data_IF_072400617864
#
_entry.id   IF_072400617864
#
_cell.length_a   1.000
_cell.length_b   1.000
_cell.length_c   1.000
_cell.angle_alpha   90.00
_cell.angle_beta   90.00
_cell.angle_gamma   90.00
#
_symmetry.space_group_name_H-M   'P 1'
#
loop_
_entity.id
_entity.type
_entity.pdbx_description
1 polymer ?
#
# COMPACT_ATOMS: atom_id res chain seq x y z
N UNK A 1 7.03 -5.33 -9.64
CA UNK A 1 5.59 -4.41 -11.00
C UNK A 1 4.52 -4.61 -10.07
N UNK A 2 3.78 -3.50 -10.31
CA UNK A 2 2.30 -3.20 -9.13
C UNK A 2 1.28 -1.90 -9.88
N UNK A 3 0.55 -1.84 -9.63
CA UNK A 3 -0.53 -1.01 -9.83
C UNK A 3 -1.45 -0.71 -8.18
N UNK A 4 -1.01 0.71 -8.14
CA UNK A 4 -1.35 1.20 -7.17
C UNK A 4 -2.59 2.61 -7.23
N UNK A 5 -3.37 2.16 -6.91
CA UNK A 5 -4.43 3.47 -6.67
C UNK A 5 -4.97 4.01 -5.52
N UNK A 6 -5.35 5.22 -5.17
CA UNK A 6 -5.74 5.84 -3.91
C UNK A 6 -6.98 6.59 -4.44
N UNK A 7 -7.98 6.29 -3.68
CA UNK A 7 -9.65 7.26 -4.00
C UNK A 7 -9.51 7.86 -2.28
N UNK A 8 -9.67 9.02 -2.85
CA UNK A 8 -9.70 9.99 -1.57
C UNK A 8 -11.33 10.44 -0.86
N UNK A 9 -11.51 10.24 -0.16
CA UNK A 9 -13.09 11.07 0.28
C UNK A 9 -13.10 11.33 1.62
N UNK A 10 -14.13 12.84 1.78
CA UNK A 10 -13.93 13.49 3.04
C UNK A 10 -13.37 12.78 4.36
N UNK A 11 -14.21 11.48 4.58
CA UNK A 11 -14.16 10.84 5.77
C UNK A 11 -13.15 9.52 5.85
N UNK A 12 -12.22 9.32 4.61
CA UNK A 12 -10.86 8.93 4.24
C UNK A 12 -10.33 8.35 3.09
N UNK A 13 -10.51 6.80 2.39
CA UNK A 13 -10.03 6.90 1.40
C UNK A 13 -10.03 5.06 1.12
N UNK A 14 -10.19 4.79 -0.01
CA UNK A 14 -10.12 3.70 -0.95
C UNK A 14 -8.72 3.43 -1.25
N UNK A 15 -7.78 2.46 -1.17
CA UNK A 15 -7.04 2.03 -1.67
C UNK A 15 -6.70 0.48 -2.37
N UNK A 16 -6.14 0.19 -3.87
CA UNK A 16 -6.27 -0.71 -4.46
C UNK A 16 -4.81 -0.76 -4.44
N UNK A 17 -4.21 -2.31 -4.89
CA UNK A 17 -2.71 -2.54 -5.11
C UNK A 17 -2.94 -4.03 -6.10
N UNK A 18 -2.85 -4.23 -7.23
CA UNK A 18 -2.27 -5.01 -8.09
C UNK A 18 -0.55 -5.52 -7.87
N UNK A 19 -0.23 -7.02 -7.03
CA UNK A 19 0.70 -7.17 -7.24
C UNK A 19 1.11 -7.77 -8.32
N UNK A 20 1.76 -7.49 -9.43
CA UNK A 20 2.10 -8.16 -10.40
C UNK A 20 3.87 -8.49 -10.62
N UNK A 21 4.07 -9.90 -10.12
CA UNK A 21 5.09 -10.81 -9.76
C UNK A 21 5.45 -11.51 -10.64
N UNK A 22 7.00 -12.44 -10.43
CA UNK A 22 7.09 -13.99 -11.35
C UNK A 22 6.24 -15.01 -10.76
N UNK A 23 5.12 -15.49 -11.11
CA UNK A 23 4.67 -16.58 -11.08
C UNK A 23 5.61 -17.59 -10.04
N UNK A 24 6.98 -17.90 -10.32
CA UNK A 24 7.99 -18.89 -8.95
C UNK A 24 7.78 -18.33 -7.99
N UNK A 25 7.25 -16.77 -7.75
CA UNK A 25 7.29 -16.41 -6.42
C UNK A 25 6.18 -16.41 -5.65
N UNK A 26 5.28 -16.81 -6.66
CA UNK A 26 3.70 -17.16 -5.73
C UNK A 26 2.89 -15.76 -4.98
N UNK A 27 1.80 -16.47 -4.78
CA UNK A 27 0.92 -14.86 -4.58
C UNK A 27 1.37 -14.29 -3.58
N UNK A 28 2.13 -15.07 -2.06
CA UNK A 28 1.94 -14.34 -0.86
C UNK A 28 1.23 -15.08 0.19
N UNK A 29 1.35 -14.37 1.38
CA UNK A 29 0.82 -15.24 2.19
C UNK A 29 -0.38 -13.72 2.73
N UNK A 30 -1.54 -14.78 2.86
CA UNK A 30 -2.61 -13.57 3.86
C UNK A 30 -2.37 -12.83 4.71
N UNK A 31 -3.12 -11.49 4.63
CA UNK A 31 -2.85 -10.31 5.88
C UNK A 31 -2.41 -11.16 7.46
N UNK A 32 -1.42 -10.15 8.18
CA UNK A 32 -1.25 -10.29 9.44
C UNK A 32 -1.18 -9.66 10.36
N UNK A 33 -1.67 -9.64 11.44
CA UNK A 33 -1.51 -8.59 12.17
C UNK A 33 -0.19 -8.65 13.02
N UNK A 34 0.64 -7.32 13.22
CA UNK A 34 1.63 -7.32 13.68
C UNK A 34 1.94 -6.08 14.52
N UNK A 35 2.40 -6.47 15.84
CA UNK A 35 2.73 -5.65 16.90
C UNK A 35 3.88 -5.03 17.05
N UNK A 36 4.63 -3.94 16.71
CA UNK A 36 5.52 -3.03 17.01
C UNK A 36 5.52 -2.15 18.21
N UNK A 37 6.16 -2.46 19.15
CA UNK A 37 5.76 -1.76 20.28
C UNK A 37 4.17 -1.30 20.55
N UNK A 38 3.59 0.05 20.66
CA UNK A 38 2.23 -0.01 20.92
C UNK A 38 1.48 0.09 19.55
N UNK A 39 2.02 0.15 18.63
CA UNK A 39 1.51 0.16 17.18
C UNK A 39 1.26 -1.30 16.77
N UNK A 40 -0.26 -1.29 16.07
CA UNK A 40 -0.91 -2.43 15.20
C UNK A 40 -0.81 -1.70 13.83
N UNK A 41 -0.33 -2.89 13.05
CA UNK A 41 -0.22 -2.61 11.80
C UNK A 41 -0.47 -4.44 10.87
N UNK A 42 -1.20 -4.32 9.92
CA UNK A 42 -1.80 -5.62 9.02
C UNK A 42 -0.83 -5.22 7.70
N UNK A 43 -0.47 -6.24 7.34
CA UNK A 43 -0.18 -6.72 6.02
C UNK A 43 0.40 -8.44 5.50
N UNK A 44 0.05 -8.38 4.43
CA UNK A 44 0.54 -9.37 3.57
C UNK A 44 1.63 -9.82 3.36
N UNK A 45 2.39 -10.98 3.27
CA UNK A 45 3.88 -11.52 3.68
C UNK A 45 4.10 -12.05 2.08
N UNK A 46 5.52 -11.68 2.07
CA UNK A 46 6.01 -12.45 0.79
C UNK A 46 6.55 -13.49 1.09
N UNK A 47 6.64 -14.45 1.97
CA UNK A 47 7.68 -15.59 2.39
C UNK A 47 8.27 -15.27 2.56
N UNK A 48 9.23 -14.41 2.83
CA UNK A 48 10.95 -14.24 2.89
C UNK A 48 11.03 -12.92 4.35
N UNK A 49 9.78 -12.68 4.70
CA UNK A 49 9.37 -11.69 5.85
C UNK A 49 9.61 -10.06 5.57
N UNK A 50 9.22 -9.74 3.85
CA UNK A 50 8.67 -8.72 3.43
C UNK A 50 7.49 -8.69 3.25
N UNK A 51 6.97 -7.48 3.08
CA UNK A 51 5.33 -7.41 2.70
C UNK A 51 5.84 -5.77 1.39
N UNK A 52 4.90 -5.75 0.45
CA UNK A 52 4.51 -5.07 -0.69
C UNK A 52 3.69 -3.84 0.05
N UNK A 53 2.57 -3.68 0.97
CA UNK A 53 1.88 -3.19 1.57
C UNK A 53 1.34 -3.12 3.27
N UNK A 54 0.86 -2.01 3.50
CA UNK A 54 0.65 -2.67 4.89
C UNK A 54 -0.33 -1.38 5.52
N UNK A 55 -1.43 -1.73 6.63
CA UNK A 55 -2.00 -0.59 7.19
C UNK A 55 -2.04 -0.40 8.67
N UNK A 56 -1.99 0.75 8.97
CA UNK A 56 -1.61 0.47 10.57
C UNK A 56 -2.32 1.55 11.59
N UNK A 57 -3.08 1.05 12.72
CA UNK A 57 -3.91 1.29 13.26
C UNK A 57 -4.10 3.00 13.27
N UNK A 58 -3.23 4.11 12.83
CA UNK A 58 -3.83 5.75 12.52
C UNK A 58 -4.27 5.29 11.23
N UNK A 59 -4.64 4.47 10.78
CA UNK A 59 -5.12 4.78 9.03
C UNK A 59 -4.09 4.94 7.96
N UNK A 60 -2.86 4.80 8.13
CA UNK A 60 -1.76 4.93 7.72
C UNK A 60 -1.84 3.76 6.93
N UNK A 61 -1.71 4.35 5.44
CA UNK A 61 -1.15 2.97 4.21
C UNK A 61 0.03 3.41 3.94
N UNK A 62 0.96 2.28 3.44
CA UNK A 62 2.31 2.27 3.16
C UNK A 62 2.08 1.46 1.98
N UNK A 63 2.54 1.79 0.49
CA UNK A 63 2.50 0.75 -0.30
C UNK A 63 4.40 0.63 -1.42
N UNK A 64 4.32 -0.05 -1.64
CA UNK A 64 6.15 -0.11 -2.53
C UNK A 64 5.48 -0.43 -3.75
N UNK A 65 6.25 0.16 -4.78
CA UNK A 65 6.21 -0.28 -6.09
C UNK A 65 8.09 -0.46 -6.61
N UNK A 66 8.46 -0.80 -7.50
CA UNK A 66 9.36 -1.11 -8.23
C UNK A 66 10.05 0.23 -8.77
N UNK A 67 11.03 0.89 -9.45
CA UNK A 67 11.21 1.62 -9.75
C UNK A 67 12.02 1.20 -11.05
N UNK A 68 11.46 0.73 -12.40
CA UNK A 68 12.33 0.26 -13.30
C UNK A 68 12.95 1.15 -14.61
N UNK A 69 12.62 2.32 -14.16
CA UNK A 69 13.39 3.63 -15.21
C UNK A 69 14.87 4.28 -14.61
N UNK A 70 14.60 3.70 -13.32
CA UNK A 70 16.42 3.71 -12.73
C UNK A 70 17.12 2.73 -13.05
N UNK A 71 18.14 2.57 -13.73
CA UNK A 71 19.29 1.79 -13.46
C UNK A 71 19.81 1.99 -12.42
N UNK A 72 19.92 0.89 -11.15
CA UNK A 72 20.47 0.24 -10.40
C UNK A 72 21.65 0.43 -10.22
N UNK A 73 22.79 0.92 -9.22
CA UNK A 73 24.16 1.38 -8.95
C UNK A 73 24.42 -0.33 -8.92
N UNK A 74 25.32 -0.85 -9.53
CA UNK A 74 25.89 -2.16 -9.33
C UNK A 74 26.29 -2.36 -7.33
N UNK A 75 25.30 -3.19 -6.56
CA UNK A 75 26.03 -3.19 -5.25
C UNK A 75 26.62 -4.71 -5.35
N UNK A 76 27.11 -4.93 -3.93
CA UNK A 76 28.02 -6.53 -3.56
C UNK A 76 26.74 -7.62 -4.02
N UNK A 77 27.05 -8.06 -4.87
CA UNK A 77 26.23 -9.38 -5.56
C UNK A 77 26.14 -10.69 -4.35
N UNK A 78 27.10 -10.35 -3.19
CA UNK A 78 27.22 -11.40 -1.74
C UNK A 78 25.77 -11.17 -0.70
N UNK A 79 25.53 -10.13 -0.75
CA UNK A 79 24.47 -9.24 -0.21
C UNK A 79 22.98 -8.34 -0.79
N UNK A 80 22.73 -8.78 -1.96
CA UNK A 80 21.12 -8.19 -2.01
C UNK A 80 20.33 -8.12 -0.64
N UNK A 81 20.36 -6.75 -0.78
CA UNK A 81 18.83 -6.61 0.11
C UNK A 81 17.31 -6.38 -0.51
N UNK A 82 16.34 -6.87 0.07
CA UNK A 82 14.82 -6.98 -0.27
C UNK A 82 13.92 -5.86 -0.17
N UNK A 83 14.19 -4.75 -1.07
CA UNK A 83 12.83 -4.18 -1.19
C UNK A 83 11.76 -4.31 0.34
N UNK A 84 11.04 -5.52 0.11
CA UNK A 84 10.16 -5.83 1.12
C UNK A 84 10.31 -5.40 2.69
N UNK A 85 11.58 -5.30 2.85
CA UNK A 85 11.95 -4.85 4.44
C UNK A 85 11.59 -3.66 4.61
N UNK A 86 11.80 -2.91 3.59
CA UNK A 86 11.25 -1.46 4.16
C UNK A 86 9.92 -0.93 4.60
N UNK A 87 8.85 -1.23 4.55
CA UNK A 87 7.12 -1.63 4.75
C UNK A 87 7.42 -2.11 6.12
N UNK A 88 8.07 -3.26 6.83
CA UNK A 88 7.73 -3.84 7.90
C UNK A 88 8.20 -2.93 8.84
N UNK A 89 10.00 -2.05 8.18
CA UNK A 89 10.92 -1.24 9.46
C UNK A 89 9.70 -0.04 9.72
N UNK A 90 8.70 0.45 9.12
CA UNK A 90 8.01 1.47 8.88
C UNK A 90 6.61 1.44 9.18
N UNK A 91 6.06 0.32 9.30
CA UNK A 91 4.74 0.20 9.43
C UNK A 91 4.30 0.78 10.71
N UNK A 92 4.78 1.15 11.60
CA UNK A 92 4.84 1.89 13.06
C UNK A 92 4.34 3.24 13.05
N UNK A 93 5.27 3.64 12.13
CA UNK A 93 5.26 5.19 12.12
C UNK A 93 3.60 5.79 12.14
N UNK A 94 3.44 6.60 13.19
CA UNK A 94 2.52 7.21 13.75
C UNK A 94 1.50 8.71 12.87
N UNK A 95 3.13 9.20 11.98
CA UNK A 95 2.13 10.13 11.39
C UNK A 95 3.33 10.66 10.05
N UNK A 96 2.74 11.68 8.97
CA UNK A 96 3.72 11.82 8.02
C UNK A 96 5.45 12.02 8.92
N UNK A 97 5.62 12.54 9.97
CA UNK A 97 6.72 13.39 10.04
C UNK A 97 7.27 12.53 11.02
N UNK A 98 6.82 11.29 11.42
CA UNK A 98 7.09 10.19 11.99
C UNK A 98 7.86 9.12 11.04
N UNK A 99 7.36 9.21 10.28
CA UNK A 99 7.43 7.89 8.84
C UNK A 99 8.91 9.05 8.22
N UNK A 100 8.44 10.47 8.17
CA UNK A 100 10.07 11.20 7.59
C UNK A 100 10.99 10.82 8.56
N UNK A 101 11.23 11.02 9.70
CA UNK A 101 12.04 10.84 10.86
C UNK A 101 12.69 9.62 11.18
N UNK A 102 11.58 8.13 10.74
CA UNK A 102 12.04 6.47 10.10
C UNK A 102 12.91 6.44 9.32
N UNK A 103 12.44 6.98 7.79
CA UNK A 103 13.38 6.83 6.48
C UNK A 103 14.60 7.80 6.89
N UNK A 104 14.96 8.45 7.70
CA UNK A 104 16.14 9.20 7.68
C UNK A 104 17.00 8.36 8.84
N UNK A 105 16.43 7.31 9.08
CA UNK A 105 17.57 6.13 10.29
C UNK A 105 17.72 4.93 9.12
N UNK A 106 16.92 4.75 7.98
CA UNK A 106 17.33 3.30 7.29
C UNK A 106 18.47 2.96 6.78
N UNK A 107 18.99 2.46 6.77
CA UNK A 107 19.96 2.17 5.71
C UNK A 107 19.61 1.76 4.43
N UNK A 108 19.58 2.02 3.05
CA UNK A 108 19.05 1.86 1.77
C UNK A 108 20.25 1.36 1.05
N UNK A 109 21.40 0.83 1.40
CA UNK A 109 22.69 0.77 0.56
C UNK A 109 22.38 -0.58 0.68
N UNK A 110 22.24 -0.92 -0.86
CA UNK A 110 22.04 -2.75 -1.29
C UNK A 110 20.95 -2.71 -2.02
N UNK A 111 19.86 -1.83 -1.29
CA UNK A 111 18.37 -1.77 -2.02
C UNK A 111 18.45 -1.56 -3.48
N UNK A 112 17.81 -1.79 -4.21
CA UNK A 112 17.25 -1.90 -5.79
C UNK A 112 16.11 -0.68 -5.42
N UNK A 113 16.46 -0.07 -7.04
CA UNK A 113 15.52 1.66 -6.83
C UNK A 113 13.94 1.22 -6.51
N UNK A 114 13.09 2.26 -5.84
CA UNK A 114 12.02 2.21 -5.25
C UNK A 114 11.48 3.19 -5.28
N UNK A 115 9.97 3.21 -5.75
CA UNK A 115 8.93 4.34 -5.06
C UNK A 115 8.10 3.65 -3.86
N UNK A 116 7.99 4.57 -3.06
CA UNK A 116 7.22 4.37 -1.70
C UNK A 116 6.19 5.45 -1.76
N UNK A 117 4.74 4.98 -1.50
CA UNK A 117 3.98 6.12 -1.27
C UNK A 117 3.36 5.76 0.14
N UNK A 118 3.04 6.73 0.79
CA UNK A 118 2.16 7.18 2.30
C UNK A 118 0.90 7.44 2.00
N UNK A 119 -0.04 6.88 2.95
CA UNK A 119 -1.33 8.06 2.77
C UNK A 119 -1.83 7.75 4.23
N UNK A 120 -1.97 9.42 4.24
CA UNK A 120 -2.12 10.03 5.89
C UNK A 120 -3.81 10.37 5.84
N UNK A 121 -4.35 9.73 6.21
CA UNK A 121 -5.36 10.57 6.56
C UNK A 121 -5.68 11.42 7.51
N UNK A 122 -5.39 11.66 8.48
CA UNK A 122 -5.11 12.76 9.97
C UNK A 122 -4.79 13.81 9.31
N UNK A 123 -3.66 13.85 8.63
CA UNK A 123 -2.89 14.95 7.98
C UNK A 123 -3.60 15.62 6.70
N UNK A 124 -4.16 14.75 5.79
CA UNK A 124 -5.06 14.50 4.08
C UNK A 124 -3.98 14.95 3.62
N UNK A 125 -2.89 14.02 3.38
CA UNK A 125 -1.93 14.21 2.60
C UNK A 125 -1.73 12.33 1.97
N UNK A 126 -0.77 12.63 1.18
CA UNK A 126 -0.17 11.92 0.42
C UNK A 126 0.95 12.24 0.48
N UNK A 127 1.68 11.03 0.45
CA UNK A 127 3.67 11.49 0.17
C UNK A 127 4.23 10.43 -0.41
N UNK A 128 5.34 10.64 -1.30
CA UNK A 128 5.69 9.66 -1.94
C UNK A 128 7.57 10.19 -1.63
N UNK A 129 8.20 8.88 -1.90
CA UNK A 129 9.50 8.92 -1.55
C UNK A 129 10.48 8.08 -2.71
N UNK A 130 11.01 8.28 -3.54
CA UNK A 130 11.56 8.26 -4.42
C UNK A 130 13.23 7.49 -4.14
N UNK A 131 13.47 6.61 -4.24
CA UNK A 131 14.48 5.90 -3.93
C UNK A 131 15.42 5.46 -5.53
N UNK A 132 16.73 6.00 -5.71
CA UNK A 132 17.41 6.17 -7.01
C UNK A 132 18.51 4.99 -6.96
N UNK A 133 18.71 4.49 -6.04
CA UNK A 133 19.99 3.74 -5.47
C UNK A 133 21.50 4.67 -4.99
N UNK A 134 21.10 6.02 -4.76
CA UNK A 134 21.97 6.99 -4.29
C UNK A 134 21.19 8.12 -3.41
N UNK A 135 20.30 8.75 -3.70
CA UNK A 135 19.55 9.37 -3.17
C UNK A 135 17.89 9.30 -3.05
N UNK A 136 17.35 9.53 -2.01
CA UNK A 136 15.96 9.39 -1.65
C UNK A 136 15.21 10.89 -1.60
N UNK A 137 14.57 10.72 -2.51
CA UNK A 137 13.67 11.97 -2.85
C UNK A 137 12.44 11.89 -1.67
N UNK A 138 12.13 13.27 -1.47
CA UNK A 138 11.10 13.30 -1.19
C UNK A 138 9.91 14.67 -1.57
N UNK A 139 8.27 13.80 -1.76
CA UNK A 139 7.46 15.04 -2.07
C UNK A 139 6.22 14.17 -1.44
N UNK A 140 5.19 15.82 -1.16
CA UNK A 140 3.79 15.75 -0.73
C UNK A 140 2.75 15.72 -1.83
N UNK A 141 1.64 15.06 -1.83
CA UNK A 141 0.45 15.46 -2.57
C UNK A 141 -0.22 16.23 -1.90
N UNK A 142 -1.71 17.06 -2.49
CA UNK A 142 -3.03 17.27 -2.19
C UNK A 142 -3.75 16.37 -1.83
N UNK A 143 -4.34 15.66 -1.03
CA UNK A 143 -5.58 15.07 -0.41
C UNK A 143 -6.64 14.95 -2.14
N UNK A 144 -6.03 14.04 -2.54
CA UNK A 144 -6.47 13.66 -4.26
C UNK A 144 -6.28 12.41 -4.64
N UNK A 145 -7.10 11.95 -5.33
CA UNK A 145 -7.24 10.49 -5.93
C UNK A 145 -5.78 10.73 -7.19
N UNK A 146 -5.31 9.13 -6.74
CA UNK A 146 -3.96 9.07 -7.60
C UNK A 146 -3.83 7.54 -7.38
N UNK A 147 -2.69 7.39 -8.96
CA UNK A 147 -2.69 6.44 -9.41
C UNK A 147 -1.32 6.21 -9.77
N UNK A 148 -0.54 4.98 -9.15
CA UNK A 148 1.04 4.96 -9.90
C UNK A 148 1.36 3.56 -10.22
N UNK A 149 2.25 3.19 -10.98
CA UNK A 149 2.41 2.44 -12.47
C UNK A 149 3.88 1.83 -11.96
N UNK A 150 3.97 0.73 -12.07
CA UNK A 150 5.28 -0.10 -12.58
C UNK A 150 5.74 -1.01 -13.22
N UNK A 151 6.58 -1.06 -14.37
CA UNK A 151 6.57 -2.46 -14.71
C UNK A 151 8.12 -2.44 -14.93
N UNK A 152 8.66 -3.61 -15.22
CA UNK A 152 10.09 -4.51 -15.28
C UNK A 152 10.47 -3.86 -16.98
N UNK A 153 9.31 -3.85 -17.73
CA UNK A 153 9.97 -3.99 -19.22
C UNK A 153 9.38 -2.31 -19.31
N UNK A 154 8.68 -1.06 -18.74
CA UNK A 154 8.86 -0.05 -18.71
C UNK A 154 7.67 0.72 -18.11
N UNK A 155 8.78 1.50 -17.17
CA UNK A 155 7.43 2.31 -16.30
C UNK A 155 6.63 3.30 -17.04
N UNK A 156 7.34 4.10 -17.68
CA UNK A 156 6.95 5.33 -18.64
C UNK A 156 5.42 4.41 -19.56
N UNK A 157 5.82 3.65 -20.50
CA UNK A 157 4.89 2.99 -20.91
C UNK A 157 3.64 2.25 -20.32
N UNK A 158 3.80 1.91 -18.65
CA UNK A 158 2.82 1.60 -18.27
C UNK A 158 1.70 2.47 -17.59
N UNK A 159 2.80 3.80 -17.38
CA UNK A 159 2.11 5.11 -16.40
C UNK A 159 1.38 5.69 -18.26
N UNK A 160 1.73 5.48 -19.03
CA UNK A 160 1.19 5.96 -20.14
C UNK A 160 -0.53 5.37 -20.66
N UNK A 161 -0.06 3.85 -20.53
CA UNK A 161 -1.48 2.70 -21.00
C UNK A 161 -2.49 2.63 -19.73
N UNK A 162 -1.96 2.31 -18.51
CA UNK A 162 -2.56 2.36 -17.81
C UNK A 162 -3.56 3.98 -16.92
N UNK A 163 -2.30 4.54 -17.00
CA UNK A 163 -2.86 6.38 -16.88
C UNK A 163 -4.01 6.45 -17.65
N UNK A 164 -4.05 6.24 -19.00
CA UNK A 164 -5.03 6.30 -20.23
C UNK A 164 -6.37 5.41 -19.63
N UNK A 165 -6.50 4.63 -19.56
CA UNK A 165 -7.38 3.55 -19.25
C UNK A 165 -7.73 3.95 -17.46
N UNK A 166 -7.39 4.37 -17.08
CA UNK A 166 -7.70 5.08 -15.39
C UNK A 166 -8.71 6.80 -15.62
N UNK A 167 -8.36 7.02 -16.65
CA UNK A 167 -8.81 8.60 -16.87
C UNK A 167 -10.31 8.37 -17.44
N UNK A 168 -9.99 7.06 -18.90
CA UNK A 168 -11.09 6.86 -19.20
C UNK A 168 -12.31 6.60 -18.24
N UNK A 169 -12.01 5.64 -17.31
CA UNK A 169 -12.49 4.71 -16.23
C UNK A 169 -13.31 5.34 -15.30
N UNK A 170 -12.59 6.92 -14.96
CA UNK A 170 -13.10 8.30 -14.06
C UNK A 170 -14.75 8.28 -14.81
N UNK A 171 -14.55 8.36 -15.76
CA UNK A 171 -15.92 8.81 -16.54
C UNK A 171 -17.23 8.03 -15.87
N UNK A 172 -17.09 7.27 -15.73
CA UNK A 172 -17.68 5.78 -15.05
C UNK A 172 -18.92 6.57 -14.31
N UNK A 173 -20.34 6.40 -13.89
CA UNK A 173 -21.26 6.76 -13.30
C UNK A 173 -20.89 6.24 -11.61
N UNK A 174 -20.64 5.21 -11.55
CA UNK A 174 -20.09 4.95 -10.67
C UNK A 174 -18.40 4.92 -9.85
N UNK A 175 -17.92 5.87 -10.47
CA UNK A 175 -16.22 6.36 -10.21
C UNK A 175 -16.29 6.46 -9.16
N UNK A 176 -14.84 6.00 -8.55
CA UNK A 176 -14.77 6.18 -6.94
C UNK A 176 -14.89 5.00 -6.07
N UNK A 177 -16.39 4.39 -6.30
CA UNK A 177 -16.32 3.42 -5.25
C UNK A 177 -15.67 2.06 -5.56
N UNK A 178 -15.72 1.31 -4.38
CA UNK A 178 -15.08 -0.15 -3.98
C UNK A 178 -15.23 -1.15 -5.20
N UNK A 179 -16.51 -0.92 -6.05
CA UNK A 179 -16.88 -1.50 -7.20
C UNK A 179 -15.92 -1.35 -8.12
N UNK A 180 -16.34 0.03 -8.58
CA UNK A 180 -15.64 0.24 -9.27
C UNK A 180 -13.89 0.20 -9.60
N UNK A 181 -13.78 -0.07 -8.42
CA UNK A 181 -11.95 0.41 -8.10
C UNK A 181 -11.31 -1.25 -8.35
N UNK A 182 -12.41 -2.44 -8.06
CA UNK A 182 -12.46 -3.51 -8.35
C UNK A 182 -12.36 -4.03 -9.43
N UNK A 183 -13.61 -3.24 -10.62
CA UNK A 183 -13.15 -3.44 -11.65
C UNK A 183 -12.00 -2.79 -12.61
N UNK A 184 -11.84 -1.49 -12.65
CA UNK A 184 -10.18 -0.85 -12.56
C UNK A 184 -9.61 -1.88 -12.60
N UNK A 185 -9.23 -2.48 -11.55
CA UNK A 185 -7.77 -3.43 -11.42
C UNK A 185 -7.88 -4.67 -11.95
N UNK A 186 -9.02 -4.95 -12.16
CA UNK A 186 -9.46 -5.82 -13.13
C UNK A 186 -9.57 -5.78 -14.63
N UNK A 187 -9.42 -4.61 -14.86
CA UNK A 187 -9.51 -4.49 -16.60
C UNK A 187 -8.54 -4.53 -17.30
N UNK A 188 -8.58 -5.10 -18.51
CA UNK A 188 -7.54 -5.00 -19.58
C UNK A 188 -7.74 -4.24 -20.73
N UNK A 189 -7.76 -3.07 -20.19
CA UNK A 189 -7.85 -1.97 -21.32
C UNK A 189 -7.30 -2.60 -22.79
N UNK A 190 -7.38 -2.35 -24.17
CA UNK A 190 -6.85 -2.66 -25.30
C UNK A 190 -6.43 -4.19 -25.01
N UNK A 191 -6.59 -5.13 -24.49
CA UNK A 191 -6.51 -6.50 -24.00
C UNK A 191 -5.66 -7.13 -23.14
N UNK A 192 -5.57 -8.60 -22.55
CA UNK A 192 -4.93 -8.97 -21.95
C UNK A 192 -3.43 -8.80 -22.52
N UNK A 193 -2.28 -8.07 -20.95
CA UNK A 193 -1.20 -7.94 -21.87
C UNK A 193 -0.01 -7.55 -21.12
N UNK A 194 1.16 -6.97 -21.37
CA UNK A 194 1.95 -6.94 -20.18
C UNK A 194 1.74 -5.30 -19.39
N UNK A 195 0.79 -4.74 -20.33
CA UNK A 195 0.83 -2.89 -19.95
C UNK A 195 -0.63 -3.14 -19.45
N UNK A 196 -2.15 -4.16 -19.12
CA UNK A 196 -3.30 -3.58 -18.74
C UNK A 196 -3.07 -3.73 -17.39
N UNK A 197 -4.10 -3.22 -16.46
CA UNK A 197 -4.11 -2.96 -14.96
C UNK A 197 -4.02 -4.41 -14.71
N UNK A 198 -4.65 -5.60 -14.92
CA UNK A 198 -3.79 -6.83 -14.67
C UNK A 198 -3.23 -7.03 -15.34
N UNK A 199 -2.16 -7.64 -15.26
CA UNK A 199 -1.51 -7.91 -15.74
C UNK A 199 -1.08 -9.66 -16.82
N UNK A 200 -0.77 -9.95 -17.64
CA UNK A 200 -0.74 -10.85 -18.39
C UNK A 200 0.70 -11.05 -19.42
N UNK A 201 1.30 -12.20 -18.25
CA UNK A 201 2.35 -11.82 -19.00
C UNK A 201 2.94 -14.04 -19.03
N UNK A 202 3.60 -14.60 -19.83
CA UNK A 202 4.37 -15.98 -19.52
C UNK A 202 4.88 -15.54 -18.47
N UNK A 203 5.79 -15.42 -17.76
CA UNK A 203 6.99 -15.59 -16.82
C UNK A 203 6.15 -14.53 -15.61
N UNK A 204 5.34 -13.60 -15.66
CA UNK A 204 4.84 -12.89 -14.65
C UNK A 204 3.47 -12.05 -14.91
N UNK A 205 2.54 -12.33 -13.88
CA UNK A 205 1.18 -11.96 -13.75
C UNK A 205 0.89 -11.25 -12.83
N UNK A 206 -0.55 -10.40 -12.59
CA UNK A 206 -0.96 -9.80 -11.66
C UNK A 206 -1.31 -11.46 -10.30
N UNK A 207 -0.41 -11.36 -9.37
CA UNK A 207 -0.32 -12.49 -8.27
C UNK A 207 -1.79 -12.46 -7.22
N UNK A 208 -1.76 -11.35 -6.59
CA UNK A 208 -2.89 -10.85 -5.66
C UNK A 208 -3.53 -9.54 -6.14
N UNK A 209 -4.58 -9.18 -5.62
CA UNK A 209 -4.99 -8.30 -5.23
C UNK A 209 -5.19 -7.20 -3.46
N UNK A 210 -5.07 -5.95 -3.12
CA UNK A 210 -5.01 -5.70 -2.01
C UNK A 210 -5.83 -4.66 -2.03
N UNK A 211 -6.98 -4.51 -1.16
CA UNK A 211 -7.45 -3.65 -1.01
C UNK A 211 -7.55 -3.02 -0.01
N UNK A 212 -7.54 -2.08 0.96
CA UNK A 212 -7.18 -0.93 2.00
C UNK A 212 -8.65 -0.51 1.97
N UNK A 213 -9.77 -0.12 3.14
CA UNK A 213 -10.79 0.88 3.02
C UNK A 213 -10.06 1.41 4.87
N UNK A 214 -10.61 2.87 4.74
CA UNK A 214 -10.17 3.56 6.12
C UNK A 214 -11.29 4.85 5.76
N UNK A 215 -11.26 4.91 6.84
CA UNK A 215 -12.85 5.28 7.61
C UNK A 215 -12.06 6.33 8.71
N UNK A 216 -13.13 7.36 9.33
CA UNK A 216 -12.90 7.56 10.51
C UNK A 216 -12.97 6.87 11.73
N UNK A 217 -13.16 5.79 11.48
CA UNK A 217 -13.46 4.28 12.74
C UNK A 217 -13.13 3.36 12.37
N UNK A 218 -12.45 2.88 11.32
CA UNK A 218 -11.94 1.76 11.17
C UNK A 218 -11.61 1.93 9.99
N UNK A 219 -10.96 0.36 9.85
CA UNK A 219 -9.55 0.22 9.03
C UNK A 219 -10.10 -1.23 8.55
N UNK A 220 -10.16 -1.76 7.17
CA UNK A 220 -10.35 -2.83 6.69
C UNK A 220 -9.30 -3.65 5.65
N UNK A 221 -8.48 -4.42 5.73
CA UNK A 221 -8.27 -5.15 4.29
C UNK A 221 -8.23 -5.75 4.12
N UNK A 222 -8.43 -6.26 2.47
CA UNK A 222 -9.22 -7.70 2.22
C UNK A 222 -7.69 -7.57 1.38
N UNK A 223 -7.73 -8.94 1.18
CA UNK A 223 -6.34 -9.49 -0.22
C UNK A 223 -6.84 -11.17 -0.68
N UNK A 224 -7.03 -10.94 -1.92
CA UNK A 224 -7.24 -11.76 -3.09
C UNK A 224 -5.82 -12.59 -3.81
N UNK A 225 -5.86 -13.57 -3.50
CA UNK A 225 -4.78 -14.75 -4.66
C UNK A 225 -5.04 -14.71 -5.92
N UNK A 226 -4.53 -14.45 -6.64
CA UNK A 226 -4.66 -15.08 -7.62
C UNK A 226 -4.90 -13.17 -9.06
N UNK A 227 -5.54 -13.35 -9.78
CA UNK A 227 -5.53 -12.34 -10.54
C UNK A 227 -7.20 -11.65 -10.67
N UNK A 228 -7.20 -10.44 -10.65
CA UNK A 228 -8.46 -9.27 -10.37
C UNK A 228 -10.09 -10.11 -11.30
N UNK A 229 -8.97 -10.34 -12.45
CA UNK A 229 -9.56 -10.44 -13.84
C UNK A 229 -10.40 -11.71 -13.47
N UNK A 230 -9.97 -12.57 -12.85
CA UNK A 230 -10.73 -13.90 -12.12
C UNK A 230 -11.55 -14.23 -11.43
N UNK A 231 -11.46 -13.11 -10.69
CA UNK A 231 -12.40 -13.01 -9.72
C UNK A 231 -13.96 -12.99 -9.93
N UNK A 232 -15.01 -13.71 -9.12
CA UNK A 232 -16.45 -14.36 -9.59
C UNK A 232 -16.87 -12.35 -9.06
N UNK A 233 -17.98 -11.95 -9.15
CA UNK A 233 -18.46 -10.97 -9.01
C UNK A 233 -18.73 -10.61 -7.69
N UNK A 234 -18.75 -11.87 -6.88
CA UNK A 234 -18.83 -11.80 -5.19
C UNK A 234 -17.67 -11.76 -4.71
N UNK A 235 -16.57 -11.55 -5.41
CA UNK A 235 -15.69 -10.89 -4.75
C UNK A 235 -14.25 -12.47 -4.91
N UNK A 236 -14.04 -13.40 -5.64
CA UNK A 236 -13.16 -14.58 -5.54
C UNK A 236 -12.72 -14.95 -4.55
N UNK A 237 -11.69 -16.03 -4.38
CA UNK A 237 -11.56 -16.33 -3.00
C UNK A 237 -10.76 -14.98 -2.24
N UNK A 238 -11.31 -14.89 -1.22
CA UNK A 238 -11.04 -14.22 0.03
C UNK A 238 -10.18 -14.76 0.73
N UNK A 239 -8.87 -14.63 0.76
CA UNK A 239 -8.06 -15.46 1.46
C UNK A 239 -7.71 -14.46 2.65
N UNK A 240 -7.90 -13.47 3.08
CA UNK A 240 -7.82 -11.96 4.02
C UNK A 240 -8.58 -11.53 4.59
N UNK A 241 -9.51 -11.61 5.50
CA UNK A 241 -10.14 -9.77 5.47
C UNK A 241 -9.90 -9.85 7.11
N UNK A 242 -9.43 -8.40 7.40
CA UNK A 242 -8.64 -8.16 8.86
C UNK A 242 -9.14 -6.35 9.00
N UNK A 243 -10.13 -6.62 9.87
CA UNK A 243 -10.84 -5.27 10.19
C UNK A 243 -10.59 -5.28 11.77
N UNK A 244 -10.01 -3.84 11.72
CA UNK A 244 -9.68 -3.02 13.15
C UNK A 244 -10.03 -1.59 13.77
N UNK A 245 -10.76 -1.12 14.56
CA UNK A 245 -10.77 0.23 15.01
C UNK A 245 -9.66 0.84 14.64
N UNK A 246 -9.92 2.27 13.82
CA UNK A 246 -9.05 2.95 13.65
C UNK A 246 -8.45 4.13 15.35
N UNK A 247 -7.06 4.29 15.70
CA UNK A 247 -6.98 4.82 16.52
C UNK A 247 -7.36 6.04 16.51
N UNK A 248 -8.29 6.99 17.26
CA UNK A 248 -8.35 8.27 17.42
C UNK A 248 -7.43 9.14 18.11
N UNK A 249 -6.85 10.02 16.88
CA UNK A 249 -5.47 10.61 17.68
C UNK A 249 -5.94 12.04 18.14
N UNK A 250 -6.14 12.29 19.94
CA UNK A 250 -6.68 12.97 20.81
C UNK A 250 -6.12 14.22 19.80
N UNK A 251 -7.48 15.30 20.08
CA UNK A 251 -7.37 16.40 18.94
C UNK A 251 -5.66 17.17 19.88
N UNK A 252 -4.78 17.71 19.03
CA UNK A 252 -3.60 18.38 19.27
C UNK A 252 -4.06 19.32 20.02
N UNK A 253 -4.22 19.69 21.72
CA UNK A 253 -4.87 20.37 21.89
C UNK A 253 -3.90 21.78 22.14
N UNK A 254 -4.50 22.70 22.20
CA UNK A 254 -3.78 24.14 22.45
C UNK A 254 -3.02 24.01 23.39
N UNK A 255 -1.98 24.03 23.19
CA UNK A 255 -1.15 24.36 25.23
C UNK A 255 -1.86 25.71 26.01
N UNK A 256 -2.68 25.21 26.75
CA UNK A 256 -2.73 26.16 27.70
C UNK A 256 -2.78 25.71 29.31
N UNK A 257 -1.94 26.90 29.43
CA UNK A 257 -0.56 26.49 30.46
C UNK A 257 -1.06 26.26 31.91
N UNK A 258 -0.79 25.47 33.12
CA UNK A 258 -0.92 25.54 34.35
C UNK A 258 -1.44 24.33 34.60
N UNK A 259 -0.42 23.45 35.38
CA UNK A 259 -0.77 22.35 36.47
C UNK A 259 -1.61 21.73 36.73
N UNK A 260 -1.18 20.37 37.09
CA UNK A 260 -1.95 18.98 37.52
C UNK A 260 -2.56 18.14 36.59
N UNK A 261 -1.83 17.00 36.12
CA UNK A 261 -2.72 16.15 35.12
C UNK A 261 -2.19 14.45 35.70
N UNK A 262 -2.92 14.15 36.61
CA UNK A 262 -2.81 13.08 37.10
C UNK A 262 -3.14 11.77 36.25
N UNK A 263 -2.02 10.82 36.23
CA UNK A 263 -1.80 9.96 35.26
C UNK A 263 -2.73 8.98 35.51
N UNK A 264 -3.94 8.99 34.81
CA UNK A 264 -4.91 7.58 34.86
C UNK A 264 -4.53 6.51 33.48
N UNK A 265 -3.87 5.96 33.15
CA UNK A 265 -3.34 5.00 31.94
C UNK A 265 -4.16 3.70 32.16
N UNK A 266 -5.39 3.48 31.45
CA UNK A 266 -6.35 2.67 30.79
C UNK A 266 -5.42 2.31 29.19
N UNK A 267 -4.71 1.60 28.95
CA UNK A 267 -4.58 1.04 27.82
C UNK A 267 -5.25 -0.35 27.52
N UNK A 268 -6.44 0.23 26.70
CA UNK A 268 -7.33 -0.54 26.10
C UNK A 268 -6.52 -1.44 25.04
N UNK A 269 -6.34 -2.72 24.75
CA UNK A 269 -6.03 -3.66 24.40
C UNK A 269 -6.75 -3.79 23.37
N UNK A 270 -6.50 -3.69 22.13
CA UNK A 270 -7.66 -3.15 20.84
C UNK A 270 -7.47 -4.89 20.26
N UNK A 271 -8.29 -5.69 20.32
CA UNK A 271 -8.52 -7.30 19.57
C UNK A 271 -9.06 -7.05 18.64
N UNK A 272 -8.19 -7.46 17.46
CA UNK A 272 -9.05 -7.20 15.66
C UNK A 272 -9.85 -8.43 15.80
N UNK A 273 -10.68 -8.20 14.61
CA UNK A 273 -11.46 -9.57 13.98
C UNK A 273 -10.83 -9.82 13.16
N UNK A 274 -10.35 -11.25 13.12
CA UNK A 274 -9.72 -11.94 12.14
C UNK A 274 -10.81 -13.34 11.38
N UNK A 275 -11.01 -12.74 10.46
CA UNK A 275 -11.79 -14.12 9.75
C UNK A 275 -10.92 -14.48 8.43
N UNK A 276 -10.94 -15.92 8.23
CA UNK A 276 -10.07 -16.78 7.73
C UNK A 276 -11.14 -17.56 7.20
N UNK A 277 -11.16 -17.53 5.61
CA UNK A 277 -11.98 -18.47 5.20
C UNK A 277 -11.35 -19.63 4.62
N UNK A 278 -11.65 -20.99 4.99
CA UNK A 278 -10.90 -21.99 4.35
C UNK A 278 -10.76 -22.13 3.05
#
# INVERSE_FOLDING_TARGET
MCTLSVITHSDGYLLAMNRDERIARGAGEPPQVHHRGATTAVYPGDGAGGTWIAANEHGITLALLNRSDVVPLPCDRNQPRSRGEIIPALASAPSLTGLQAAFGTLNLHGIRPFRFVGVFPSEQAIAEWGWDSVQLTFQTRGWQSLHWFSSSLSDRQAESLRGAACRDAQQEPDASSALWLRRLHASHAGGPGPFSLCVHRVDVKTLSYTEVVVTLRQIRMEHFRGRPCAMDADGGTNVGLIEYPRATTPPVGHMCGSDQCELIGQSKTINPRVTISP
#
